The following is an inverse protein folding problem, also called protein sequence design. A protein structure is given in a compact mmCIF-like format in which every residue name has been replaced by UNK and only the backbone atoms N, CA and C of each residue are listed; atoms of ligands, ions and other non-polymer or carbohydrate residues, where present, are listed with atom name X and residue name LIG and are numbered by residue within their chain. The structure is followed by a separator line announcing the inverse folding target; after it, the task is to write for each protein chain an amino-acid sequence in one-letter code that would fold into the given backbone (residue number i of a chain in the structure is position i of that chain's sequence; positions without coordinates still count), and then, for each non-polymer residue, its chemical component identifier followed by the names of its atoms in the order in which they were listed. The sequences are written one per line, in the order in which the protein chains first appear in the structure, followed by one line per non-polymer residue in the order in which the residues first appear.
data_IF_521989231185
#
_entry.id   IF_521989231185
#
_cell.length_a   1.000
_cell.length_b   1.000
_cell.length_c   1.000
_cell.angle_alpha   90.00
_cell.angle_beta   90.00
_cell.angle_gamma   90.00
#
_symmetry.space_group_name_H-M   'P 1'
#
loop_
_entity.id
_entity.type
_entity.pdbx_description
1 polymer ?
#
# COMPACT_ATOMS: atom_id res chain seq x y z
N UNK A 1 42.07 30.86 27.92
CA UNK A 1 42.72 31.67 27.07
C UNK A 1 42.10 30.50 25.23
N UNK A 2 40.58 30.63 25.19
CA UNK A 2 39.93 29.88 24.70
C UNK A 2 38.90 30.01 23.72
N UNK A 3 39.58 30.82 23.16
CA UNK A 3 38.76 31.50 21.97
C UNK A 3 39.18 31.33 20.37
N UNK A 4 39.98 30.38 20.31
CA UNK A 4 40.76 30.32 18.90
C UNK A 4 39.95 28.87 18.58
N UNK A 5 39.11 27.90 19.11
CA UNK A 5 38.99 26.67 18.45
C UNK A 5 37.40 26.71 17.73
N UNK A 6 36.98 27.81 17.88
CA UNK A 6 35.37 28.25 17.43
C UNK A 6 35.50 28.07 15.83
N UNK A 7 36.55 28.18 15.10
CA UNK A 7 36.50 28.35 13.86
C UNK A 7 36.93 27.12 12.73
N UNK A 8 37.29 26.44 13.54
CA UNK A 8 37.37 25.15 13.06
C UNK A 8 36.59 24.04 12.65
N UNK A 9 35.84 24.10 13.51
CA UNK A 9 34.45 23.14 13.10
C UNK A 9 33.33 23.59 12.73
N UNK A 10 32.53 23.55 11.88
CA UNK A 10 31.39 23.62 11.17
C UNK A 10 30.45 22.78 11.97
N UNK A 11 29.82 23.54 12.81
CA UNK A 11 28.69 23.13 13.37
C UNK A 11 27.51 22.77 13.03
N UNK A 12 26.31 22.24 12.41
CA UNK A 12 24.99 22.25 12.22
C UNK A 12 24.24 21.36 12.98
N UNK A 13 23.96 22.20 14.25
CA UNK A 13 22.66 22.07 15.06
C UNK A 13 21.85 21.33 14.85
N UNK A 14 21.14 21.78 13.90
CA UNK A 14 19.45 21.25 13.53
C UNK A 14 19.69 19.81 13.55
N UNK A 15 20.59 19.37 12.64
CA UNK A 15 21.20 18.01 12.51
C UNK A 15 22.26 17.24 13.42
N UNK A 16 22.36 17.77 14.57
CA UNK A 16 23.57 17.20 15.86
C UNK A 16 24.88 16.98 14.91
N UNK A 17 24.88 18.03 13.81
CA UNK A 17 26.35 17.33 13.04
C UNK A 17 26.84 18.10 13.54
N UNK A 18 28.87 17.62 13.32
CA UNK A 18 29.74 18.41 13.14
C UNK A 18 30.79 18.03 11.82
N UNK A 19 31.33 18.93 11.51
CA UNK A 19 32.10 18.70 10.29
C UNK A 19 33.71 19.56 11.02
N UNK A 20 34.75 18.69 10.34
CA UNK A 20 36.29 19.51 10.39
C UNK A 20 36.80 19.58 8.91
N UNK A 21 36.18 20.28 8.07
CA UNK A 21 36.44 20.40 6.43
C UNK A 21 38.50 20.68 6.48
N UNK A 22 39.10 20.61 7.35
CA UNK A 22 40.53 20.54 7.46
C UNK A 22 41.27 19.90 8.04
N UNK A 23 40.47 18.74 8.69
CA UNK A 23 41.38 17.39 9.14
C UNK A 23 41.93 16.70 7.67
N UNK A 24 42.93 15.96 7.80
CA UNK A 24 44.13 15.29 6.51
C UNK A 24 45.05 14.80 7.62
N UNK A 25 45.00 13.34 7.35
CA UNK A 25 45.96 12.56 8.17
C UNK A 25 47.35 12.97 7.07
N UNK A 26 48.32 13.32 8.12
CA UNK A 26 49.75 13.68 7.90
C UNK A 26 50.30 12.97 7.80
N UNK A 27 50.07 11.33 7.87
CA UNK A 27 50.93 10.28 6.72
C UNK A 27 50.07 9.31 6.32
N UNK A 28 50.33 8.40 5.67
CA UNK A 28 49.38 7.27 5.39
C UNK A 28 49.56 6.02 6.50
N UNK A 29 48.31 6.23 6.93
CA UNK A 29 48.11 4.92 8.43
C UNK A 29 49.01 3.35 8.18
N UNK A 30 49.84 3.62 9.25
CA UNK A 30 50.92 2.18 8.47
C UNK A 30 49.81 0.92 9.08
N UNK A 31 49.16 1.27 10.27
CA UNK A 31 48.20 0.24 10.89
C UNK A 31 46.47 0.70 10.46
N UNK A 32 45.62 -0.41 10.83
CA UNK A 32 44.26 -0.39 10.79
C UNK A 32 44.17 0.79 12.41
N UNK A 33 44.47 -0.45 12.99
CA UNK A 33 44.14 -0.02 14.47
C UNK A 33 44.89 1.97 15.24
N UNK A 34 45.22 2.46 14.07
CA UNK A 34 45.97 3.63 14.12
C UNK A 34 45.28 4.72 13.88
N UNK A 35 44.56 4.35 12.82
CA UNK A 35 43.38 5.33 11.88
C UNK A 35 42.50 5.25 12.98
N UNK A 36 42.12 3.80 13.17
CA UNK A 36 40.92 3.96 13.76
C UNK A 36 40.61 4.71 15.27
N UNK A 37 42.17 4.51 16.19
CA UNK A 37 42.23 5.49 16.89
C UNK A 37 42.15 6.91 16.84
N UNK A 38 42.65 7.41 16.12
CA UNK A 38 42.88 8.67 15.26
C UNK A 38 41.22 9.23 14.89
N UNK A 39 40.54 8.36 14.23
CA UNK A 39 39.20 8.72 13.76
C UNK A 39 38.63 8.78 14.93
N UNK A 40 38.41 8.13 15.82
CA UNK A 40 37.95 7.90 17.13
C UNK A 40 38.17 9.25 18.59
N UNK A 41 39.65 9.84 18.33
CA UNK A 41 39.81 10.88 18.70
C UNK A 41 39.26 12.19 18.52
N UNK A 42 39.75 12.37 16.95
CA UNK A 42 38.65 13.27 16.39
C UNK A 42 37.04 13.41 16.37
N UNK A 43 36.14 12.24 16.29
CA UNK A 43 35.15 11.67 16.48
C UNK A 43 34.60 12.36 18.23
N UNK A 44 35.79 12.25 18.76
CA UNK A 44 35.29 12.77 20.15
C UNK A 44 35.72 14.08 20.12
N UNK A 45 36.10 15.11 19.33
CA UNK A 45 36.60 16.33 19.80
C UNK A 45 35.42 17.16 18.80
N UNK A 46 34.59 16.66 17.87
CA UNK A 46 33.50 17.45 17.04
C UNK A 46 32.23 17.23 17.95
N UNK A 47 32.15 15.70 18.76
CA UNK A 47 31.32 15.53 19.51
C UNK A 47 31.43 16.67 21.08
N UNK A 48 32.44 16.87 21.13
CA UNK A 48 32.43 17.67 22.03
C UNK A 48 32.17 19.34 21.63
N UNK A 49 32.24 19.28 20.48
CA UNK A 49 32.10 20.81 19.91
C UNK A 49 29.83 20.77 19.64
N UNK A 50 29.88 19.71 19.48
CA UNK A 50 28.48 19.63 19.09
C UNK A 50 27.32 20.02 20.94
N UNK A 51 28.37 19.46 21.77
CA UNK A 51 27.45 19.61 22.97
C UNK A 51 27.78 20.70 23.75
N UNK A 52 29.27 21.32 23.59
CA UNK A 52 29.25 22.87 24.07
C UNK A 52 28.18 23.73 23.11
N UNK A 53 27.73 23.85 21.99
CA UNK A 53 27.12 24.50 21.39
C UNK A 53 25.56 24.04 22.12
N UNK A 54 24.85 22.70 22.03
CA UNK A 54 23.66 22.24 22.59
C UNK A 54 23.58 23.16 23.91
N UNK A 55 24.75 22.63 25.06
CA UNK A 55 24.15 23.08 26.20
C UNK A 55 23.95 24.43 26.51
N UNK A 56 24.82 25.20 25.81
CA UNK A 56 24.56 26.62 25.43
C UNK A 56 23.21 27.17 25.35
N UNK A 57 22.01 26.55 24.66
CA UNK A 57 21.28 26.47 24.15
C UNK A 57 19.66 27.03 25.56
N UNK A 58 19.13 28.28 25.68
CA UNK A 58 18.05 28.38 26.55
C UNK A 58 17.23 26.89 26.61
N UNK A 59 17.37 26.59 28.08
CA UNK A 59 16.68 24.91 28.14
C UNK A 59 15.18 25.38 28.67
N UNK A 60 14.23 25.12 28.21
CA UNK A 60 12.52 25.42 28.58
C UNK A 60 12.71 23.96 29.35
N UNK A 61 12.22 23.99 30.64
CA UNK A 61 10.96 23.22 31.73
C UNK A 61 10.42 22.59 31.58
N UNK A 62 10.34 21.40 31.20
CA UNK A 62 8.82 20.80 31.31
C UNK A 62 8.21 19.48 31.57
N UNK A 63 7.35 19.15 31.86
CA UNK A 63 7.09 17.99 32.71
C UNK A 63 7.67 16.59 32.45
N UNK A 64 8.17 16.26 31.12
CA UNK A 64 8.97 15.14 30.90
C UNK A 64 10.41 15.86 31.09
N UNK A 65 10.94 16.78 31.47
CA UNK A 65 12.34 16.98 31.79
C UNK A 65 13.05 18.67 30.69
N UNK A 66 13.58 19.23 30.87
CA UNK A 66 14.36 20.19 30.69
C UNK A 66 14.33 20.07 28.78
N UNK A 67 14.10 20.95 27.84
CA UNK A 67 14.05 20.19 26.60
C UNK A 67 14.60 21.70 26.08
N UNK A 68 15.58 21.39 24.98
CA UNK A 68 16.05 22.67 23.89
C UNK A 68 15.19 22.60 22.55
N UNK A 69 14.77 23.79 22.07
CA UNK A 69 14.46 24.26 20.84
C UNK A 69 15.35 24.38 20.14
N UNK A 70 15.97 23.25 19.18
CA UNK A 70 16.73 23.60 18.11
C UNK A 70 16.67 24.31 16.67
N UNK A 71 17.47 24.90 16.12
CA UNK A 71 17.52 26.28 15.31
C UNK A 71 16.70 24.79 14.09
N UNK A 72 15.93 25.51 12.63
CA UNK A 72 15.95 24.53 11.77
C UNK A 72 17.38 23.67 11.01
N UNK A 73 17.58 23.05 10.16
CA UNK A 73 18.85 22.40 9.85
C UNK A 73 19.35 23.39 8.73
N UNK A 74 20.33 23.02 8.62
CA UNK A 74 21.21 24.10 7.77
C UNK A 74 21.45 23.35 6.35
N UNK A 75 22.36 22.58 6.64
CA UNK A 75 22.40 21.26 5.80
C UNK A 75 21.22 20.92 4.52
N UNK A 76 21.27 21.24 3.19
CA UNK A 76 19.93 20.98 2.34
C UNK A 76 19.85 19.88 2.02
N UNK A 77 18.72 18.61 2.52
CA UNK A 77 18.93 17.66 1.76
C UNK A 77 17.82 17.34 0.57
N UNK A 78 18.49 16.53 -0.55
CA UNK A 78 17.06 16.63 -1.24
C UNK A 78 15.70 16.04 -0.76
N UNK A 79 15.10 16.10 -1.11
CA UNK A 79 12.96 15.79 -1.04
C UNK A 79 13.24 14.79 -1.02
N UNK A 80 12.84 13.20 -1.03
CA UNK A 80 12.12 12.05 -1.16
C UNK A 80 11.36 12.28 -2.18
N UNK A 81 10.17 13.35 -2.33
CA UNK A 81 9.06 13.39 -3.21
C UNK A 81 9.29 14.78 -3.80
N UNK A 82 9.39 15.34 -4.79
CA UNK A 82 8.82 16.15 -5.54
C UNK A 82 7.57 17.07 -5.00
N UNK A 83 7.70 18.36 -4.24
CA UNK A 83 6.78 19.41 -4.49
C UNK A 83 5.01 18.89 -5.33
N UNK A 84 4.14 19.03 -4.10
CA UNK A 84 2.99 18.68 -4.75
C UNK A 84 2.35 19.93 -5.36
N UNK A 85 2.59 19.12 -7.17
CA UNK A 85 2.09 20.53 -8.07
C UNK A 85 0.50 21.17 -7.58
N UNK A 86 -0.07 22.14 -7.97
CA UNK A 86 -0.95 22.65 -7.50
C UNK A 86 -2.02 22.18 -8.98
N UNK A 87 -3.14 21.43 -8.36
CA UNK A 87 -4.09 21.38 -8.58
C UNK A 87 -4.33 22.59 -9.89
N UNK A 88 -4.92 21.75 -11.26
CA UNK A 88 -5.08 22.34 -11.97
C UNK A 88 -6.79 23.05 -11.85
N UNK A 89 -7.38 23.83 -12.49
CA UNK A 89 -8.78 24.21 -11.94
C UNK A 89 -9.65 23.65 -12.89
N UNK A 90 -11.02 23.02 -12.05
CA UNK A 90 -11.57 22.39 -12.77
C UNK A 90 -12.30 23.09 -13.32
N UNK A 91 -13.30 22.54 -14.48
CA UNK A 91 -14.08 23.47 -15.80
C UNK A 91 -14.94 24.47 -15.06
N UNK A 92 -15.59 23.94 -14.15
CA UNK A 92 -16.36 24.83 -13.04
C UNK A 92 -15.72 25.82 -12.48
N UNK A 93 -14.31 25.87 -12.04
CA UNK A 93 -13.60 26.99 -11.17
C UNK A 93 -13.11 27.75 -12.71
N UNK A 94 -12.59 27.55 -13.60
CA UNK A 94 -12.18 28.03 -14.84
C UNK A 94 -13.77 29.31 -14.93
N UNK A 95 -15.15 28.44 -15.26
CA UNK A 95 -15.95 29.15 -15.35
C UNK A 95 -16.34 30.20 -14.55
N UNK A 96 -16.26 29.89 -13.08
CA UNK A 96 -16.59 30.71 -12.01
C UNK A 96 -15.42 31.69 -12.30
N UNK A 97 -14.30 31.50 -12.42
CA UNK A 97 -13.50 32.85 -12.13
C UNK A 97 -14.00 33.45 -13.50
N UNK A 98 -13.58 33.30 -14.82
CA UNK A 98 -14.35 33.72 -16.13
C UNK A 98 -15.55 34.18 -15.35
N UNK A 99 -16.67 34.13 -14.85
CA UNK A 99 -18.05 34.97 -14.65
C UNK A 99 -17.57 35.91 -13.43
N UNK A 100 -16.22 36.08 -12.63
CA UNK A 100 -16.70 36.77 -11.30
C UNK A 100 -17.56 35.86 -10.42
N UNK A 101 -17.75 34.69 -10.76
CA UNK A 101 -18.86 34.04 -9.50
C UNK A 101 -17.45 33.52 -8.04
N UNK A 102 -18.38 34.30 -7.06
CA UNK A 102 -17.25 34.16 -5.79
C UNK A 102 -17.74 32.82 -4.95
N UNK A 103 -16.86 32.08 -4.52
CA UNK A 103 -17.94 31.20 -3.34
C UNK A 103 -17.87 31.98 -2.26
N UNK A 104 -19.07 31.52 -1.57
CA UNK A 104 -19.50 31.77 -0.28
C UNK A 104 -19.91 30.47 0.39
N UNK A 105 -19.79 31.08 1.58
CA UNK A 105 -20.03 29.74 2.45
C UNK A 105 -21.57 29.95 2.53
N UNK A 106 -22.31 28.85 3.04
CA UNK A 106 -23.67 28.22 2.90
C UNK A 106 -23.71 27.98 4.41
N UNK A 107 -24.69 28.19 5.09
CA UNK A 107 -24.62 27.40 6.35
C UNK A 107 -25.37 26.02 6.33
N UNK A 108 -25.30 25.15 7.30
CA UNK A 108 -25.77 24.02 7.39
C UNK A 108 -26.77 23.12 8.09
N UNK A 109 -28.18 24.49 8.43
CA UNK A 109 -29.17 24.75 8.89
C UNK A 109 -30.02 26.04 8.02
N UNK A 110 -30.87 25.76 7.65
CA UNK A 110 -31.81 26.09 7.13
C UNK A 110 -32.90 26.39 7.43
N UNK A 111 -33.75 27.27 7.73
CA UNK A 111 -35.10 27.76 7.84
C UNK A 111 -35.99 26.83 6.54
N UNK A 112 -36.90 25.78 7.40
CA UNK A 112 -38.15 24.91 6.43
C UNK A 112 -39.24 26.14 6.78
N UNK A 113 -39.62 26.64 5.65
CA UNK A 113 -41.26 27.21 5.82
C UNK A 113 -42.02 26.52 6.02
N UNK A 114 -42.32 25.20 5.79
CA UNK A 114 -43.27 24.02 5.39
C UNK A 114 -43.51 23.58 6.67
N UNK A 115 -42.21 23.56 7.81
CA UNK A 115 -42.10 23.13 9.17
C UNK A 115 -41.83 24.04 10.12
N UNK A 116 -42.00 25.47 9.87
CA UNK A 116 -41.32 26.66 11.04
C UNK A 116 -40.19 26.18 11.78
N UNK A 117 -39.28 25.09 11.16
CA UNK A 117 -38.15 25.03 11.79
C UNK A 117 -36.70 24.49 11.39
N UNK A 118 -35.76 24.97 12.15
CA UNK A 118 -34.37 25.00 11.66
C UNK A 118 -33.77 23.47 10.85
N UNK A 119 -34.09 23.42 9.77
CA UNK A 119 -33.25 21.97 9.65
C UNK A 119 -32.03 21.93 8.99
N UNK A 120 -31.60 20.48 8.66
CA UNK A 120 -30.69 20.34 8.05
C UNK A 120 -30.32 21.02 6.21
N UNK A 121 -29.43 21.39 5.25
CA UNK A 121 -29.45 21.78 3.84
C UNK A 121 -29.27 20.44 3.53
N UNK A 122 -28.96 19.42 4.05
CA UNK A 122 -28.19 17.92 3.47
C UNK A 122 -28.59 16.95 4.27
N UNK A 123 -28.44 15.75 4.12
CA UNK A 123 -28.02 14.88 5.21
C UNK A 123 -30.02 14.46 5.61
N UNK A 124 -29.53 13.82 7.05
CA UNK A 124 -30.90 13.22 8.19
C UNK A 124 -31.93 14.16 8.27
N UNK A 125 -33.12 14.66 8.08
CA UNK A 125 -34.14 15.37 8.39
C UNK A 125 -33.47 16.87 7.85
N UNK A 126 -33.10 16.45 6.52
CA UNK A 126 -33.22 17.99 6.30
C UNK A 126 -34.42 18.46 5.12
N UNK A 127 -34.01 19.97 4.71
CA UNK A 127 -34.85 20.95 4.21
C UNK A 127 -35.16 20.35 2.94
N UNK A 128 -36.36 20.14 2.48
CA UNK A 128 -37.48 20.05 1.20
C UNK A 128 -36.74 18.41 0.99
N UNK A 129 -37.03 17.56 2.04
CA UNK A 129 -37.16 16.42 1.70
C UNK A 129 -38.17 15.43 1.00
N UNK A 130 -37.80 14.56 -0.23
CA UNK A 130 -38.20 14.11 -1.35
C UNK A 130 -39.36 13.12 -0.90
N UNK A 131 -38.80 12.76 0.17
CA UNK A 131 -40.26 11.13 0.83
C UNK A 131 -41.49 12.16 1.31
N UNK A 132 -41.16 13.31 2.03
CA UNK A 132 -41.59 14.00 2.97
C UNK A 132 -43.22 14.64 1.91
N UNK A 133 -43.21 14.17 0.64
CA UNK A 133 -43.92 14.95 -0.22
C UNK A 133 -45.09 13.69 -0.29
N UNK A 134 -46.09 13.49 0.21
CA UNK A 134 -47.38 12.94 0.41
C UNK A 134 -47.72 12.96 -1.03
N UNK A 135 -47.96 14.02 -1.66
CA UNK A 135 -49.04 14.02 -2.81
C UNK A 135 -47.81 15.15 -3.74
N UNK A 136 -47.85 14.63 -5.31
CA UNK A 136 -47.36 15.22 -6.13
C UNK A 136 -48.86 16.17 -7.29
N UNK A 137 -48.89 16.89 -7.44
CA UNK A 137 -49.51 17.79 -8.73
C UNK A 137 -48.98 17.79 -9.56
N UNK A 138 -50.40 16.98 -10.92
CA UNK A 138 -49.77 16.46 -11.94
C UNK A 138 -49.80 17.91 -13.10
N UNK A 139 -48.90 17.73 -13.80
CA UNK A 139 -48.76 18.91 -14.61
C UNK A 139 -49.41 18.65 -15.80
N UNK A 140 -50.16 19.66 -16.50
CA UNK A 140 -50.87 19.16 -17.88
C UNK A 140 -49.54 18.52 -19.23
N UNK A 141 -48.39 18.34 -19.19
CA UNK A 141 -47.52 17.80 -19.96
C UNK A 141 -47.32 16.14 -19.46
N UNK A 142 -47.95 15.86 -18.23
CA UNK A 142 -47.75 14.71 -17.67
C UNK A 142 -48.63 13.80 -18.19
N UNK A 143 -47.14 12.11 -19.05
CA UNK A 143 -47.95 11.09 -19.44
C UNK A 143 -49.00 10.47 -18.64
N UNK A 144 -50.16 10.66 -18.59
CA UNK A 144 -51.06 9.58 -18.14
C UNK A 144 -50.55 7.92 -17.60
N UNK A 145 -50.37 7.53 -16.62
CA UNK A 145 -49.85 6.41 -16.36
C UNK A 145 -48.29 5.83 -15.75
N UNK A 146 -47.73 6.67 -15.74
CA UNK A 146 -46.55 7.01 -15.33
C UNK A 146 -46.20 7.56 -13.70
N UNK A 147 -45.38 7.08 -12.58
CA UNK A 147 -45.30 7.40 -11.31
C UNK A 147 -44.20 8.56 -11.30
N UNK A 148 -45.06 9.26 -10.91
CA UNK A 148 -44.20 10.64 -10.67
C UNK A 148 -42.92 10.93 -9.85
N UNK A 149 -43.07 9.73 -8.81
CA UNK A 149 -42.41 9.36 -7.61
C UNK A 149 -40.83 8.80 -8.13
N UNK A 150 -41.25 7.61 -9.02
CA UNK A 150 -40.38 7.24 -9.79
C UNK A 150 -39.53 8.15 -11.12
N UNK A 151 -39.97 8.80 -11.48
CA UNK A 151 -39.45 9.99 -12.91
C UNK A 151 -38.51 10.83 -11.64
N UNK A 152 -38.96 11.04 -10.57
CA UNK A 152 -37.70 12.58 -9.74
C UNK A 152 -36.65 11.05 -9.23
N UNK A 153 -37.12 9.94 -8.76
CA UNK A 153 -35.59 9.02 -8.03
C UNK A 153 -34.62 8.85 -9.82
N UNK A 154 -35.79 8.41 -10.61
CA UNK A 154 -34.22 7.86 -12.25
C UNK A 154 -33.88 9.62 -12.69
N UNK A 155 -34.46 10.72 -12.02
CA UNK A 155 -33.78 12.17 -12.65
C UNK A 155 -32.65 11.99 -11.46
N UNK A 156 -33.17 11.78 -9.96
CA UNK A 156 -32.12 12.07 -9.23
C UNK A 156 -30.65 11.30 -9.97
N UNK A 157 -30.95 9.65 -10.12
CA UNK A 157 -30.12 9.11 -10.46
C UNK A 157 -29.11 9.64 -11.27
N UNK A 158 -29.73 10.08 -12.51
CA UNK A 158 -29.47 10.55 -13.77
C UNK A 158 -28.44 12.05 -13.28
N UNK A 159 -28.74 12.83 -12.72
CA UNK A 159 -27.89 13.75 -12.33
C UNK A 159 -26.86 13.82 -11.24
N UNK A 160 -27.12 12.68 -10.30
CA UNK A 160 -25.70 11.87 -9.53
C UNK A 160 -24.75 11.12 -10.82
N UNK A 161 -25.05 10.71 -11.78
CA UNK A 161 -24.89 10.17 -13.01
C UNK A 161 -23.70 11.16 -13.86
N UNK A 162 -24.75 12.00 -14.06
CA UNK A 162 -23.62 13.19 -14.12
C UNK A 162 -23.02 14.09 -14.17
N UNK A 163 -23.15 13.79 -12.65
CA UNK A 163 -21.88 14.66 -11.53
C UNK A 163 -20.57 13.85 -11.58
N UNK A 164 -20.83 12.23 -11.74
CA UNK A 164 -19.56 11.38 -11.44
C UNK A 164 -18.64 12.03 -12.38
N UNK A 165 -20.08 11.10 -13.90
CA UNK A 165 -19.10 11.91 -15.61
C UNK A 165 -18.09 12.62 -15.48
N UNK A 166 -18.79 14.12 -15.17
CA UNK A 166 -17.89 15.18 -15.14
C UNK A 166 -16.52 15.64 -13.95
N UNK A 167 -17.00 14.50 -12.73
CA UNK A 167 -15.67 14.37 -12.12
C UNK A 167 -14.89 13.73 -12.60
N UNK A 168 -15.15 12.37 -13.50
CA UNK A 168 -14.05 11.51 -13.54
C UNK A 168 -13.31 12.35 -14.66
N UNK A 169 -13.95 13.54 -15.65
CA UNK A 169 -13.40 13.84 -17.01
C UNK A 169 -12.45 15.28 -16.54
N UNK A 170 -12.91 15.58 -15.47
CA UNK A 170 -12.27 16.64 -14.80
C UNK A 170 -10.73 16.00 -13.93
N UNK A 171 -10.80 14.81 -13.65
CA UNK A 171 -10.36 13.76 -13.08
C UNK A 171 -8.78 13.07 -14.20
N UNK A 172 -9.66 13.19 -15.45
CA UNK A 172 -8.58 12.82 -16.49
C UNK A 172 -7.79 13.97 -17.17
N UNK A 173 -8.41 15.26 -17.01
CA UNK A 173 -7.30 16.51 -17.47
C UNK A 173 -6.68 16.75 -16.68
N UNK A 174 -6.95 16.65 -15.29
CA UNK A 174 -5.92 16.61 -13.85
C UNK A 174 -4.90 15.44 -14.07
N UNK A 175 -4.76 14.18 -14.58
CA UNK A 175 -4.14 13.34 -14.98
C UNK A 175 -3.37 13.73 -16.32
N UNK A 176 -3.76 14.29 -17.23
CA UNK A 176 -2.59 14.65 -18.37
C UNK A 176 -1.91 15.63 -18.17
N UNK A 177 -2.35 16.68 -17.22
CA UNK A 177 -1.51 18.01 -16.78
C UNK A 177 -0.32 17.40 -15.90
N UNK A 178 -0.01 15.75 -15.38
CA UNK A 178 0.29 15.76 -14.69
C UNK A 178 0.48 15.73 -13.40
N UNK A 179 -0.62 16.42 -12.11
CA UNK A 179 -1.10 17.08 -11.41
C UNK A 179 -2.07 16.40 -10.29
N UNK A 180 -2.13 14.63 -10.76
CA UNK A 180 -2.88 14.21 -10.01
C UNK A 180 -1.74 13.64 -8.66
N UNK A 181 -2.14 13.69 -7.66
CA UNK A 181 -1.73 12.51 -6.56
C UNK A 181 -0.99 11.42 -6.68
N UNK A 182 0.05 10.89 -6.73
CA UNK A 182 0.72 9.65 -6.28
C UNK A 182 -0.20 8.62 -6.31
N UNK A 183 -0.87 8.45 -5.25
CA UNK A 183 -1.91 7.36 -5.06
C UNK A 183 -3.50 7.38 -5.88
N UNK A 184 -3.78 8.19 -6.77
CA UNK A 184 -4.51 8.88 -7.70
C UNK A 184 -4.13 8.12 -9.12
N UNK A 185 -2.77 8.65 -9.33
CA UNK A 185 -2.13 8.44 -10.73
C UNK A 185 -1.99 6.93 -10.75
N UNK A 186 -1.69 6.22 -9.62
CA UNK A 186 -1.14 4.67 -9.61
C UNK A 186 -2.71 3.73 -10.13
N UNK A 187 -3.66 4.12 -9.45
CA UNK A 187 -5.58 3.76 -9.27
C UNK A 187 -5.66 3.98 -11.07
N UNK A 188 -5.41 5.27 -11.91
CA UNK A 188 -5.83 5.69 -12.71
C UNK A 188 -4.68 5.50 -14.12
N UNK A 189 -3.72 4.91 -13.62
CA UNK A 189 -2.79 4.23 -15.07
C UNK A 189 -2.77 2.73 -14.93
N UNK A 190 -3.39 2.20 -13.55
CA UNK A 190 -3.86 0.50 -13.83
C UNK A 190 -4.85 0.06 -14.97
N UNK A 191 -6.04 1.27 -14.88
CA UNK A 191 -6.55 1.01 -16.11
C UNK A 191 -5.95 1.43 -17.74
N UNK A 192 -5.83 0.43 -18.68
CA UNK A 192 -5.29 0.80 -19.81
C UNK A 192 -5.83 2.06 -20.17
N UNK A 193 -4.90 3.19 -20.16
CA UNK A 193 -4.75 4.63 -21.04
C UNK A 193 -5.08 4.84 -22.64
N UNK A 194 -6.45 4.53 -22.78
CA UNK A 194 -7.17 5.21 -24.56
C UNK A 194 -6.27 6.28 -24.79
N UNK A 195 -5.28 6.83 -25.08
CA UNK A 195 -4.33 7.73 -25.82
C UNK A 195 -2.75 7.28 -26.01
N UNK A 196 -2.10 6.40 -25.48
CA UNK A 196 -0.99 5.91 -25.80
C UNK A 196 -1.28 4.42 -26.98
N UNK A 197 -0.67 4.57 -27.99
CA UNK A 197 -0.36 3.77 -28.64
C UNK A 197 0.25 2.06 -28.20
N UNK A 198 -0.09 1.69 -27.01
CA UNK A 198 0.41 0.61 -26.29
C UNK A 198 -0.34 -1.08 -27.28
N UNK A 199 0.85 -1.22 -28.12
CA UNK A 199 0.89 -2.43 -29.18
C UNK A 199 -0.03 -3.01 -28.51
N UNK A 200 -1.54 -3.66 -28.89
CA UNK A 200 -2.33 -4.62 -28.30
C UNK A 200 -1.66 -5.77 -28.04
N UNK A 201 -1.68 -6.69 -26.83
CA UNK A 201 -1.27 -7.29 -26.19
C UNK A 201 -1.49 -8.31 -26.26
N UNK A 202 -1.28 -9.23 -27.34
CA UNK A 202 -2.15 -10.84 -27.57
C UNK A 202 -2.98 -11.28 -26.25
N UNK A 203 -3.90 -10.92 -25.87
CA UNK A 203 -4.53 -11.76 -25.11
C UNK A 203 -4.35 -12.92 -25.13
N UNK A 204 -3.20 -13.45 -24.23
CA UNK A 204 -2.79 -15.11 -24.27
C UNK A 204 -4.00 -15.73 -23.65
N UNK A 205 -4.47 -17.47 -24.10
CA UNK A 205 -5.75 -18.05 -23.62
C UNK A 205 -5.33 -18.18 -22.35
N UNK A 206 -3.89 -17.86 -21.22
CA UNK A 206 -3.90 -18.31 -20.22
C UNK A 206 -4.34 -16.57 -19.44
N UNK A 207 -4.30 -15.31 -19.79
CA UNK A 207 -4.81 -14.24 -19.62
C UNK A 207 -6.44 -14.09 -19.16
N UNK A 208 -7.00 -14.28 -20.72
CA UNK A 208 -7.93 -14.59 -20.90
C UNK A 208 -9.04 -15.39 -19.67
N UNK A 209 -8.25 -16.76 -19.21
CA UNK A 209 -8.92 -17.35 -18.50
C UNK A 209 -8.26 -17.06 -16.99
N UNK A 210 -7.46 -16.13 -16.72
CA UNK A 210 -7.25 -16.07 -15.48
C UNK A 210 -8.33 -14.43 -14.88
N UNK A 211 -9.17 -13.42 -16.25
CA UNK A 211 -9.81 -12.42 -16.50
C UNK A 211 -11.24 -13.25 -16.40
N UNK A 212 -11.47 -13.92 -17.11
CA UNK A 212 -12.72 -15.44 -17.11
C UNK A 212 -12.74 -15.81 -15.25
N UNK A 213 -12.29 -16.38 -14.58
CA UNK A 213 -11.86 -16.64 -13.07
C UNK A 213 -12.44 -15.68 -12.11
N UNK A 214 -11.51 -14.63 -12.67
CA UNK A 214 -11.85 -13.50 -11.38
C UNK A 214 -13.20 -12.65 -11.64
N UNK A 215 -13.92 -12.82 -12.82
CA UNK A 215 -15.19 -12.06 -13.10
C UNK A 215 -16.23 -13.04 -12.50
N UNK A 216 -15.90 -14.34 -12.78
CA UNK A 216 -16.73 -15.49 -11.72
C UNK A 216 -16.82 -15.77 -10.66
N UNK A 217 -15.49 -15.26 -9.84
CA UNK A 217 -15.40 -14.96 -8.61
C UNK A 217 -16.19 -13.70 -8.12
N UNK A 218 -16.06 -12.44 -9.00
CA UNK A 218 -16.50 -11.14 -8.01
C UNK A 218 -17.73 -11.01 -8.42
N UNK A 219 -18.95 -11.49 -8.66
CA UNK A 219 -20.12 -12.03 -8.83
C UNK A 219 -20.45 -12.64 -7.46
N UNK A 220 -19.96 -13.47 -6.82
CA UNK A 220 -19.93 -14.29 -5.62
C UNK A 220 -20.21 -13.49 -4.39
N UNK A 221 -19.50 -12.18 -4.77
CA UNK A 221 -19.50 -10.56 -3.21
C UNK A 221 -21.31 -10.41 -2.80
N UNK A 222 -22.24 -10.68 -3.78
CA UNK A 222 -23.43 -10.37 -3.92
C UNK A 222 -24.60 -11.66 -3.50
N UNK A 223 -24.17 -12.57 -3.25
CA UNK A 223 -25.00 -13.72 -3.24
C UNK A 223 -25.74 -14.59 -4.13
N UNK A 224 -25.53 -14.10 -5.33
CA UNK A 224 -26.08 -14.65 -6.71
C UNK A 224 -24.75 -15.41 -7.50
N UNK A 225 -24.38 -16.40 -7.44
CA UNK A 225 -23.92 -17.04 -8.34
C UNK A 225 -24.25 -17.46 -10.00
N UNK A 226 -22.71 -16.99 -10.79
CA UNK A 226 -23.58 -17.64 -12.26
C UNK A 226 -23.47 -19.19 -12.36
N UNK A 227 -24.56 -19.49 -12.86
CA UNK A 227 -24.63 -21.04 -13.06
C UNK A 227 -23.23 -21.55 -14.21
N UNK A 228 -22.38 -22.32 -13.65
CA UNK A 228 -21.29 -22.45 -14.51
C UNK A 228 -22.09 -23.55 -15.48
N UNK A 229 -21.30 -23.14 -17.07
CA UNK A 229 -21.73 -23.84 -17.96
C UNK A 229 -20.60 -24.75 -18.18
N UNK A 230 -21.44 -26.44 -18.78
CA UNK A 230 -20.50 -27.70 -18.99
C UNK A 230 -19.54 -27.55 -19.63
N UNK A 231 -18.05 -28.22 -19.35
CA UNK A 231 -16.55 -27.66 -19.76
C UNK A 231 -16.36 -26.41 -19.07
N UNK A 232 -16.47 -25.32 -18.49
CA UNK A 232 -16.02 -24.51 -17.83
C UNK A 232 -15.05 -24.73 -17.28
N UNK A 233 -13.82 -24.42 -17.34
CA UNK A 233 -12.49 -24.38 -16.44
C UNK A 233 -12.58 -23.93 -14.37
N UNK A 234 -12.12 -24.54 -13.86
CA UNK A 234 -12.45 -24.08 -12.21
C UNK A 234 -11.05 -22.66 -12.51
N UNK A 235 -11.75 -22.35 -11.93
CA UNK A 235 -10.50 -20.69 -11.61
C UNK A 235 -9.57 -21.13 -11.05
N UNK A 236 -8.39 -21.04 -12.23
CA UNK A 236 -6.96 -21.22 -11.53
C UNK A 236 -6.42 -19.49 -10.43
N UNK A 237 -6.42 -20.18 -8.72
CA UNK A 237 -5.80 -19.30 -8.24
C UNK A 237 -7.04 -18.80 -6.97
N UNK A 238 -8.02 -20.29 -6.86
CA UNK A 238 -8.84 -19.95 -5.20
C UNK A 238 -7.68 -19.82 -4.58
N UNK A 239 -7.64 -18.42 -3.80
CA UNK A 239 -6.41 -18.05 -2.82
C UNK A 239 -6.86 -19.06 -1.55
N UNK A 240 -5.59 -18.89 -1.38
CA UNK A 240 -5.75 -20.14 0.00
C UNK A 240 -5.58 -19.25 1.26
N UNK A 241 -7.00 -19.43 1.63
CA UNK A 241 -7.39 -19.09 2.87
C UNK A 241 -6.86 -20.30 3.87
N UNK A 242 -6.58 -19.19 5.13
CA UNK A 242 -5.93 -20.01 6.33
C UNK A 242 -7.31 -20.44 7.12
N UNK A 243 -7.23 -21.77 6.87
CA UNK A 243 -8.09 -22.63 7.98
C UNK A 243 -7.23 -22.60 9.20
N UNK A 244 -8.18 -21.84 10.20
CA UNK A 244 -7.40 -22.17 11.30
C UNK A 244 -8.27 -23.00 12.04
N UNK A 245 -7.42 -23.55 13.00
CA UNK A 245 -7.65 -24.98 13.63
C UNK A 245 -8.66 -24.13 15.02
N UNK A 246 -9.70 -24.99 15.64
CA UNK A 246 -11.06 -24.47 16.61
C UNK A 246 -9.93 -24.27 17.76
N UNK A 247 -10.33 -23.46 18.62
CA UNK A 247 -9.64 -23.14 19.79
C UNK A 247 -10.19 -23.94 21.08
N UNK A 248 -10.71 -24.95 20.98
CA UNK A 248 -11.25 -25.89 21.65
C UNK A 248 -10.88 -26.95 20.75
N UNK A 249 -9.83 -27.73 21.39
CA UNK A 249 -9.65 -29.52 20.76
C UNK A 249 -10.76 -30.32 21.08
N UNK A 250 -11.39 -30.99 19.94
CA UNK A 250 -12.25 -32.12 19.58
C UNK A 250 -11.29 -32.91 19.77
N UNK A 251 -11.70 -34.20 20.68
CA UNK A 251 -10.75 -35.15 20.88
C UNK A 251 -9.99 -36.32 20.17
N UNK A 252 -8.56 -36.03 20.40
CA UNK A 252 -7.28 -35.84 19.56
C UNK A 252 -6.84 -34.78 18.46
N UNK A 253 -7.03 -33.76 19.09
CA UNK A 253 -6.71 -32.51 18.36
C UNK A 253 -5.33 -32.10 19.07
N UNK A 254 -4.87 -32.30 19.91
CA UNK A 254 -2.95 -32.44 20.68
C UNK A 254 -2.19 -32.85 19.77
N UNK A 255 -2.62 -33.94 18.69
CA UNK A 255 -1.52 -34.37 17.93
C UNK A 255 -0.97 -33.76 16.54
N UNK A 256 -2.25 -32.94 16.31
CA UNK A 256 -1.95 -32.11 15.29
C UNK A 256 -1.38 -30.78 15.52
N UNK A 257 -2.20 -30.40 16.55
CA UNK A 257 -0.41 -29.22 17.08
C UNK A 257 0.37 -29.54 17.59
N UNK A 258 0.71 -30.81 17.99
CA UNK A 258 2.27 -30.74 17.89
C UNK A 258 2.95 -31.11 16.98
N UNK A 259 1.99 -31.64 15.27
CA UNK A 259 3.03 -31.89 14.36
C UNK A 259 3.09 -30.18 13.54
N UNK A 260 2.24 -28.91 13.96
CA UNK A 260 2.43 -27.96 13.90
C UNK A 260 3.43 -27.50 14.28
N UNK A 261 3.54 -27.46 15.49
CA UNK A 261 4.64 -27.21 16.11
C UNK A 261 6.35 -27.96 15.70
N UNK A 262 6.31 -28.75 15.57
CA UNK A 262 6.95 -29.16 15.25
C UNK A 262 7.79 -28.90 13.93
N UNK A 263 6.30 -29.23 13.08
CA UNK A 263 7.09 -28.26 11.42
C UNK A 263 7.63 -27.30 11.75
N UNK A 264 7.14 -25.67 12.55
CA UNK A 264 7.74 -24.55 12.83
C UNK A 264 9.26 -24.73 13.27
N UNK A 265 9.35 -25.48 14.36
CA UNK A 265 10.64 -26.00 14.87
C UNK A 265 11.56 -26.80 13.90
N UNK A 266 11.20 -27.76 13.22
CA UNK A 266 12.26 -27.97 12.14
C UNK A 266 12.48 -27.12 11.06
N UNK A 267 11.51 -25.66 10.76
CA UNK A 267 11.77 -24.75 9.64
C UNK A 267 13.18 -23.87 10.51
N UNK A 268 12.70 -23.62 11.80
CA UNK A 268 13.53 -22.70 12.96
C UNK A 268 15.44 -23.52 12.57
N UNK A 269 15.00 -24.14 13.16
CA UNK A 269 16.45 -25.72 12.94
C UNK A 269 16.97 -25.81 12.30
N UNK A 270 16.19 -25.60 10.62
CA UNK A 270 16.91 -25.57 9.34
C UNK A 270 17.22 -23.90 9.01
N UNK A 271 16.62 -23.67 9.44
CA UNK A 271 17.21 -22.11 9.17
C UNK A 271 18.62 -21.49 10.20
N UNK A 272 18.38 -21.87 10.90
CA UNK A 272 19.99 -21.24 12.17
C UNK A 272 20.84 -22.56 11.72
N UNK A 273 20.71 -23.41 11.31
CA UNK A 273 22.03 -24.64 11.25
C UNK A 273 23.01 -23.91 9.97
N UNK A 274 22.82 -23.28 9.63
CA UNK A 274 23.90 -22.58 8.64
C UNK A 274 25.09 -21.95 8.96
N UNK A 275 25.15 -22.01 10.26
CA UNK A 275 26.61 -21.42 11.16
C UNK A 275 27.28 -23.13 11.22
N UNK A 276 26.72 -24.20 11.37
CA UNK A 276 27.44 -25.64 10.80
C UNK A 276 27.31 -25.54 9.57
N UNK A 277 28.27 -25.68 8.93
CA UNK A 277 28.75 -26.08 7.54
C UNK A 277 28.52 -27.76 7.91
N UNK A 278 27.31 -27.79 6.73
CA UNK A 278 27.21 -29.89 6.87
C UNK A 278 28.51 -30.54 5.92
N UNK A 279 29.83 -31.10 6.22
CA UNK A 279 30.52 -30.96 6.10
C UNK A 279 30.09 -32.42 5.09
N UNK A 280 29.68 -33.53 5.52
CA UNK A 280 28.95 -34.47 5.05
C UNK A 280 28.67 -34.25 3.50
N UNK A 281 27.39 -33.58 3.70
CA UNK A 281 26.75 -33.11 2.25
C UNK A 281 27.99 -32.38 1.42
N UNK A 282 28.45 -31.79 1.61
CA UNK A 282 29.60 -31.41 0.92
C UNK A 282 30.40 -32.08 0.33
N UNK A 283 31.15 -32.75 0.91
CA UNK A 283 31.51 -34.23 0.39
C UNK A 283 30.69 -35.27 -0.69
N UNK A 284 29.56 -35.45 -0.17
CA UNK A 284 28.65 -36.47 -0.72
C UNK A 284 28.50 -35.84 -2.00
N UNK A 285 28.41 -34.16 -1.94
CA UNK A 285 28.17 -33.67 -3.17
C UNK A 285 29.40 -33.48 -4.65
N UNK A 286 30.13 -33.10 -3.76
CA UNK A 286 31.56 -32.98 -4.40
C UNK A 286 31.64 -34.59 -4.98
N UNK A 287 31.85 -35.66 -4.47
CA UNK A 287 31.64 -37.58 -5.00
C UNK A 287 30.79 -37.44 -5.87
N UNK A 288 29.50 -36.76 -5.88
CA UNK A 288 28.31 -37.18 -6.70
C UNK A 288 28.76 -35.90 -8.06
N UNK A 289 29.73 -35.43 -8.09
CA UNK A 289 29.76 -33.91 -9.02
C UNK A 289 31.33 -34.67 -10.11
N UNK A 290 31.78 -35.46 -9.16
CA UNK A 290 32.79 -36.36 -9.34
C UNK A 290 33.12 -37.53 -10.39
N UNK A 291 31.96 -38.10 -9.76
CA UNK A 291 31.21 -39.60 -10.14
C UNK A 291 30.53 -39.33 -11.61
N UNK A 292 29.76 -37.95 -11.72
CA UNK A 292 28.85 -37.43 -12.81
C UNK A 292 30.00 -37.23 -13.82
N UNK A 293 31.21 -36.30 -13.51
CA UNK A 293 32.41 -36.13 -14.33
C UNK A 293 33.11 -37.15 -15.08
N UNK A 294 32.73 -38.52 -14.27
CA UNK A 294 33.53 -39.18 -14.93
C UNK A 294 32.48 -40.22 -16.13
N UNK A 295 31.22 -39.97 -15.67
CA UNK A 295 30.23 -40.75 -15.98
C UNK A 295 29.82 -40.21 -17.59
N UNK A 296 30.38 -38.83 -17.97
CA UNK A 296 30.08 -38.14 -19.20
C UNK A 296 28.63 -37.99 -19.68
N UNK A 297 27.71 -38.28 -18.58
CA UNK A 297 25.89 -38.25 -18.93
C UNK A 297 25.80 -36.66 -18.65
N UNK A 298 25.34 -35.92 -19.81
CA UNK A 298 24.37 -34.57 -19.74
C UNK A 298 22.79 -34.70 -19.75
N UNK A 299 22.54 -34.40 -18.57
CA UNK A 299 20.77 -35.20 -18.59
C UNK A 299 20.04 -33.44 -19.00
N UNK A 300 19.60 -33.49 -20.34
CA UNK A 300 18.26 -32.84 -20.53
C UNK A 300 17.50 -34.20 -20.43
N UNK A 301 16.69 -33.92 -19.42
CA UNK A 301 14.97 -34.88 -19.45
C UNK A 301 14.46 -34.30 -18.31
N UNK A 302 13.07 -33.89 -18.59
CA UNK A 302 12.31 -33.21 -17.50
C UNK A 302 11.83 -34.35 -16.49
N UNK A 303 11.00 -34.39 -15.86
CA UNK A 303 10.75 -35.22 -14.69
C UNK A 303 9.36 -35.22 -14.49
N UNK A 304 8.66 -36.21 -15.07
CA UNK A 304 7.43 -36.58 -15.23
C UNK A 304 7.06 -37.50 -13.50
N UNK A 305 5.76 -36.66 -13.00
CA UNK A 305 5.44 -37.58 -11.43
C UNK A 305 4.36 -37.68 -11.58
N UNK A 306 4.19 -38.90 -11.69
CA UNK A 306 3.61 -40.56 -11.34
C UNK A 306 2.79 -40.46 -10.47
N UNK A 307 1.79 -40.64 -10.08
CA UNK A 307 0.58 -40.69 -9.25
C UNK A 307 0.51 -41.84 -8.90
N UNK A 308 0.82 -43.13 -8.30
CA UNK A 308 0.02 -43.69 -7.73
C UNK A 308 0.40 -44.78 -6.18
N UNK A 309 -0.44 -44.26 -5.18
CA UNK A 309 -0.16 -45.58 -3.71
C UNK A 309 -2.02 -45.75 -3.70
N UNK A 310 -2.78 -46.48 -3.61
CA UNK A 310 -3.62 -47.45 -3.43
C UNK A 310 -3.59 -47.80 -1.91
N UNK A 311 -4.02 -47.84 -0.46
CA UNK A 311 -4.09 -49.45 -0.01
C UNK A 311 -5.01 -50.13 -0.15
N UNK A 312 -4.28 -51.18 0.27
CA UNK A 312 -5.84 -52.39 0.17
C UNK A 312 -6.47 -52.60 1.23
N UNK A 313 -7.45 -53.43 0.95
CA UNK A 313 -8.71 -53.85 2.10
C UNK A 313 -8.53 -54.66 2.33
N UNK A 314 -8.34 -54.87 3.73
CA UNK A 314 -8.45 -56.60 4.22
C UNK A 314 -10.07 -57.14 4.96
N UNK A 315 -10.25 -58.05 3.78
CA UNK A 315 -11.90 -58.71 4.80
C UNK A 315 -11.58 -59.64 5.79
N UNK A 316 -12.32 -59.18 6.90
CA UNK A 316 -12.65 -60.08 7.89
C UNK A 316 -13.80 -61.19 7.26
N UNK A 317 -13.50 -62.50 7.78
CA UNK A 317 -14.04 -63.64 7.73
C UNK A 317 -15.07 -63.49 8.68
N UNK A 318 -16.61 -64.43 8.35
CA UNK A 318 -17.32 -64.92 9.73
C UNK A 318 -17.05 -66.00 10.39
N UNK A 319 -17.59 -65.07 11.27
CA UNK A 319 -18.31 -66.70 12.03
C UNK A 319 -18.88 -66.06 13.89
#
# INVERSE_FOLDING_TARGET
MDMETDQIYQVDVGNLLAFNSNHRFPAAPSSREELVKECVTEGTKLVQAIADTLFNFPSTETSDGPLVQLPPPTTKLPREKHLPRPKPPTKWEEFALKKGIQKRKKDKIVYDETTDKFKRRHGYDRVNDDNDIPIIEAKASDEPGEDPFAKRLDDKKKRVGKQEKNRLQNLKTAAKAGALPSHVQLAATALPISGTKAQPQKIGKEALGDVAGLAATSTASGGKFDKKLPGEKPPKKQGKHHKYLPVVPRHGGVDEEKEQTNKVLGKLLSKHSHEILNVGKAINMYNDKKEKKKSGRSDKLKAKKDITKKKPYANKADK
#
